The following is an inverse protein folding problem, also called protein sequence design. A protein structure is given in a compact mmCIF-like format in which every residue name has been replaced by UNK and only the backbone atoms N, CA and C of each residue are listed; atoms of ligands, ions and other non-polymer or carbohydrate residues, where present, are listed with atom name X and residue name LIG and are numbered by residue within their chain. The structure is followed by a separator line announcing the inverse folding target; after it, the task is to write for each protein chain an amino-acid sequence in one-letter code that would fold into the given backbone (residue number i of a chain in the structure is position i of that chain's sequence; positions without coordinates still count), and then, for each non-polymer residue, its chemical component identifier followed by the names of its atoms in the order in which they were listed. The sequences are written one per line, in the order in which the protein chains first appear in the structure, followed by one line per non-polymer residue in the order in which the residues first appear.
data_IF_924553533108
#
_entry.id   IF_924553533108
#
_cell.length_a   1.000
_cell.length_b   1.000
_cell.length_c   1.000
_cell.angle_alpha   90.00
_cell.angle_beta   90.00
_cell.angle_gamma   90.00
#
_symmetry.space_group_name_H-M   'P 1'
#
loop_
_entity.id
_entity.type
_entity.pdbx_description
1 polymer ?
#
# COMPACT_ATOMS: atom_id res chain seq x y z
N UNK A 1 -0.62 -1.54 -4.17
CA UNK A 1 -1.69 -1.38 -4.02
C UNK A 1 -1.65 -1.07 -2.72
N UNK A 2 -1.88 -1.77 -1.52
CA UNK A 2 -2.17 -1.27 -0.14
C UNK A 2 -1.73 -0.24 0.54
N UNK A 3 -0.70 0.33 0.14
CA UNK A 3 -0.06 1.71 0.75
C UNK A 3 -0.40 2.30 0.07
N UNK A 4 -0.44 3.01 -1.27
CA UNK A 4 -1.38 3.72 -1.67
C UNK A 4 -2.96 3.89 -1.15
N UNK A 5 -3.61 2.81 -1.01
CA UNK A 5 -5.02 2.75 -0.61
C UNK A 5 -5.09 3.27 1.32
N UNK A 6 -4.18 2.53 1.65
CA UNK A 6 -3.81 3.26 2.95
C UNK A 6 -3.12 5.10 2.97
N UNK A 7 -2.48 5.14 2.43
CA UNK A 7 -2.50 6.54 2.00
C UNK A 7 -3.32 7.37 1.90
N UNK A 8 -4.27 6.92 0.72
CA UNK A 8 -5.25 7.56 0.55
C UNK A 8 -6.51 7.54 1.29
N UNK A 9 -6.94 6.59 2.66
CA UNK A 9 -7.44 6.28 3.37
C UNK A 9 -6.96 7.17 4.89
N UNK A 10 -5.99 7.50 4.98
CA UNK A 10 -5.18 8.19 6.11
C UNK A 10 -5.57 9.77 6.07
N UNK A 11 -5.11 9.81 4.81
CA UNK A 11 -5.30 11.50 4.19
C UNK A 11 -6.95 11.86 4.33
N UNK A 12 -7.73 11.32 4.05
CA UNK A 12 -9.28 11.38 4.02
C UNK A 12 -9.87 11.33 5.35
N UNK A 13 -9.35 10.44 6.16
CA UNK A 13 -9.57 9.95 7.63
C UNK A 13 -9.37 11.47 8.70
N UNK A 14 -8.13 12.03 8.26
CA UNK A 14 -7.61 13.26 8.71
C UNK A 14 -8.88 14.42 8.89
N UNK A 15 -9.44 14.11 7.55
CA UNK A 15 -10.35 15.51 7.79
C UNK A 15 -11.80 15.41 8.46
N UNK A 16 -12.24 14.32 8.21
CA UNK A 16 -13.65 13.92 8.53
C UNK A 16 -13.92 13.69 10.12
N UNK A 17 -12.95 13.66 11.11
CA UNK A 17 -13.16 13.68 12.20
C UNK A 17 -13.29 14.69 13.02
N UNK A 18 -14.79 15.06 13.57
CA UNK A 18 -15.63 16.23 14.37
C UNK A 18 -14.06 15.77 15.69
N UNK A 19 -13.52 17.17 15.33
CA UNK A 19 -12.98 17.55 16.63
C UNK A 19 -13.74 17.55 17.92
N UNK A 20 -13.26 17.48 18.93
CA UNK A 20 -14.11 18.14 20.28
C UNK A 20 -14.44 19.51 20.40
N UNK A 21 -13.97 20.55 19.60
CA UNK A 21 -14.45 21.70 19.08
C UNK A 21 -15.63 21.35 17.90
N UNK A 22 -16.75 21.57 17.93
CA UNK A 22 -17.86 21.10 17.72
C UNK A 22 -18.02 22.63 16.34
N UNK A 23 -16.99 22.43 15.96
CA UNK A 23 -16.84 23.54 14.33
C UNK A 23 -16.76 22.33 12.85
N UNK A 24 -18.38 22.71 12.97
CA UNK A 24 -18.59 22.26 11.69
C UNK A 24 -18.26 23.03 10.53
N UNK A 25 -16.87 22.54 9.74
CA UNK A 25 -16.36 23.38 8.81
C UNK A 25 -16.47 22.34 7.37
N UNK A 26 -17.75 22.98 6.91
CA UNK A 26 -18.24 21.88 5.61
C UNK A 26 -17.41 22.93 4.82
N UNK A 27 -15.82 21.78 4.96
CA UNK A 27 -14.87 22.00 3.63
C UNK A 27 -15.43 21.00 2.14
N UNK A 28 -15.08 21.77 1.14
CA UNK A 28 -15.45 21.39 -0.05
C UNK A 28 -14.46 20.90 -0.68
N UNK A 29 -13.13 21.13 -0.22
CA UNK A 29 -11.99 20.88 -1.04
C UNK A 29 -11.22 20.42 -0.30
N UNK A 30 -10.21 19.49 -0.55
CA UNK A 30 -9.01 18.97 0.17
C UNK A 30 -8.05 18.14 -0.40
N UNK A 31 -6.81 18.58 -0.18
CA UNK A 31 -5.32 18.18 -0.61
C UNK A 31 -4.59 17.27 0.07
N UNK A 32 -3.75 16.94 -0.26
CA UNK A 32 -3.69 15.41 1.46
C UNK A 32 -1.69 15.20 0.05
N UNK A 33 -0.82 14.88 0.83
CA UNK A 33 -0.01 14.37 1.01
C UNK A 33 0.88 12.99 1.26
N UNK A 34 1.27 12.11 1.17
CA UNK A 34 1.89 11.23 2.17
C UNK A 34 3.19 10.55 1.69
N UNK A 35 4.12 10.20 2.66
CA UNK A 35 5.44 9.40 2.28
C UNK A 35 5.14 7.82 3.03
N UNK A 36 5.62 6.87 2.58
CA UNK A 36 5.95 5.82 3.15
C UNK A 36 7.26 5.05 2.89
N UNK A 37 7.67 4.21 3.63
CA UNK A 37 8.56 3.09 3.29
C UNK A 37 8.21 1.81 3.94
N UNK A 38 8.49 0.91 3.37
CA UNK A 38 8.10 -0.69 3.54
C UNK A 38 8.98 -1.28 3.18
N UNK A 39 9.72 -1.82 4.53
CA UNK A 39 10.74 -3.30 4.32
C UNK A 39 10.03 -4.57 4.51
N UNK A 40 10.25 -5.22 3.34
CA UNK A 40 9.98 -6.74 3.79
C UNK A 40 10.84 -8.04 3.26
N UNK A 41 10.82 -8.62 4.55
CA UNK A 41 11.70 -10.19 3.96
C UNK A 41 10.87 -11.43 3.62
N UNK A 42 11.70 -11.91 2.99
CA UNK A 42 10.06 -13.39 2.37
C UNK A 42 11.64 -14.92 2.48
N UNK A 43 11.44 -15.65 3.15
CA UNK A 43 12.16 -16.70 3.61
C UNK A 43 12.19 -18.14 2.58
N UNK A 44 11.02 -18.06 1.59
CA UNK A 44 10.80 -19.00 0.84
C UNK A 44 10.05 -18.60 -0.60
N UNK A 45 10.30 -19.58 -1.49
CA UNK A 45 11.18 -20.15 -1.70
C UNK A 45 12.94 -19.82 -1.85
N UNK A 46 12.90 -18.39 -2.06
CA UNK A 46 14.20 -17.91 -2.23
C UNK A 46 14.04 -16.80 -1.53
N UNK A 47 15.12 -16.60 -0.72
CA UNK A 47 15.15 -15.87 0.30
C UNK A 47 15.09 -13.98 -0.51
N UNK A 48 14.35 -12.98 -0.19
CA UNK A 48 14.70 -11.10 -0.57
C UNK A 48 13.85 -10.90 0.27
N UNK A 49 14.79 -9.37 0.46
CA UNK A 49 14.77 -8.23 0.90
C UNK A 49 14.21 -7.53 -0.11
N UNK A 50 13.25 -6.63 0.42
CA UNK A 50 12.43 -5.88 -0.21
C UNK A 50 12.91 -4.34 0.55
N UNK A 51 12.89 -3.13 -0.05
CA UNK A 51 13.08 -1.79 0.20
C UNK A 51 11.54 -0.76 -0.80
N UNK A 52 10.66 -0.51 -0.34
CA UNK A 52 10.04 0.33 -1.07
C UNK A 52 9.97 1.64 -0.26
N UNK A 53 10.16 2.44 -0.83
CA UNK A 53 9.92 3.55 -0.39
C UNK A 53 8.75 4.42 -1.81
N UNK A 54 8.04 5.41 -1.08
CA UNK A 54 6.90 5.92 -2.11
C UNK A 54 6.48 7.36 -1.65
N UNK A 55 5.70 8.30 -2.59
CA UNK A 55 5.51 9.04 -2.22
C UNK A 55 4.12 9.24 -3.07
N UNK A 56 2.81 9.99 -2.26
CA UNK A 56 1.71 9.58 -3.05
C UNK A 56 1.02 11.45 -2.36
N UNK A 57 0.06 11.90 -3.71
CA UNK A 57 -0.25 13.16 -3.65
C UNK A 57 -2.09 12.96 -4.33
N UNK A 58 -2.97 13.53 -3.78
CA UNK A 58 -4.29 13.68 -3.96
C UNK A 58 -5.02 14.82 -3.89
N UNK A 59 -6.48 15.27 -4.85
CA UNK A 59 -6.88 16.36 -4.25
C UNK A 59 -8.28 15.91 -4.26
N UNK A 60 -9.50 16.56 -3.77
CA UNK A 60 -10.58 15.79 -3.74
C UNK A 60 -11.42 17.04 -5.13
N UNK A 61 -12.01 16.41 -6.10
CA UNK A 61 -12.56 16.98 -7.05
C UNK A 61 -14.29 17.27 -6.72
N UNK A 62 -14.37 16.93 -5.83
CA UNK A 62 -15.84 16.68 -5.98
C UNK A 62 -16.07 16.19 -4.36
N UNK A 63 -17.14 17.19 -3.60
CA UNK A 63 -17.00 16.84 -2.10
C UNK A 63 -18.91 17.32 -1.44
N UNK A 64 -19.57 16.59 -1.17
CA UNK A 64 -20.99 16.78 -0.41
C UNK A 64 -20.91 16.66 0.72
N UNK A 65 -19.63 16.31 1.66
CA UNK A 65 -19.04 16.34 3.15
C UNK A 65 -19.63 14.90 4.02
N UNK A 66 -19.93 13.68 2.81
CA UNK A 66 -20.39 12.55 3.23
C UNK A 66 -19.65 11.60 2.11
N UNK A 67 -19.51 12.14 0.43
CA UNK A 67 -18.82 11.63 -0.14
C UNK A 67 -17.74 12.88 -0.88
N UNK A 68 -16.91 12.03 -1.15
CA UNK A 68 -15.81 12.79 -2.32
C UNK A 68 -15.46 11.39 -2.94
N UNK A 69 -14.96 12.40 -4.56
CA UNK A 69 -14.31 11.63 -5.65
C UNK A 69 -13.24 12.25 -6.00
N UNK A 70 -11.69 12.08 -5.95
CA UNK A 70 -10.80 12.74 -6.35
C UNK A 70 -9.94 12.27 -7.22
N UNK A 71 -8.75 12.42 -7.53
CA UNK A 71 -7.65 11.78 -8.65
C UNK A 71 -6.33 12.14 -7.49
N UNK A 72 -5.32 11.01 -7.76
CA UNK A 72 -4.25 10.86 -7.01
C UNK A 72 -2.92 10.75 -8.00
N UNK A 73 -1.77 10.68 -7.59
CA UNK A 73 -0.67 10.13 -8.36
C UNK A 73 0.40 9.95 -7.06
N UNK A 74 1.05 8.64 -7.82
CA UNK A 74 1.69 8.14 -6.89
C UNK A 74 2.99 7.79 -7.49
N UNK A 75 4.07 8.22 -6.73
CA UNK A 75 5.64 7.46 -7.14
C UNK A 75 5.94 6.42 -5.91
N UNK A 76 6.82 5.32 -6.94
CA UNK A 76 7.38 4.01 -5.99
C UNK A 76 8.58 3.95 -6.01
N UNK A 77 9.57 3.38 -5.14
CA UNK A 77 10.73 3.05 -5.88
C UNK A 77 10.82 1.75 -5.42
N UNK A 78 11.25 0.69 -5.46
CA UNK A 78 11.65 -0.95 -4.78
C UNK A 78 13.05 -0.96 -5.42
N UNK A 79 13.59 -1.54 -4.35
CA UNK A 79 14.93 -2.31 -3.97
C UNK A 79 14.59 -3.77 -3.78
N UNK A 80 14.91 -4.53 -4.68
CA UNK A 80 14.81 -6.08 -4.27
C UNK A 80 15.92 -6.78 -4.55
N UNK A 81 16.07 -7.35 -3.22
CA UNK A 81 17.73 -8.60 -3.25
C UNK A 81 17.59 -9.18 -3.13
N UNK A 82 17.68 -10.48 -4.22
CA UNK A 82 17.57 -11.66 -4.21
C UNK A 82 18.73 -12.77 -3.12
N UNK A 83 18.64 -13.36 -2.18
CA UNK A 83 20.31 -13.88 -1.84
C UNK A 83 19.92 -15.57 -2.90
N UNK A 84 20.33 -15.61 -2.89
CA UNK A 84 20.66 -17.46 -4.11
C UNK A 84 21.25 -18.39 -2.94
N UNK A 85 20.10 -18.62 -1.88
CA UNK A 85 20.37 -20.22 -1.14
C UNK A 85 19.59 -21.13 -1.70
N UNK A 86 20.10 -21.42 -3.11
CA UNK A 86 19.80 -22.73 -3.51
C UNK A 86 20.33 -23.57 -3.25
N UNK A 87 19.38 -25.36 -3.10
CA UNK A 87 19.74 -26.38 -2.96
C UNK A 87 21.35 -27.13 -4.03
N UNK A 88 21.94 -25.84 -5.19
CA UNK A 88 22.54 -26.24 -5.59
C UNK A 88 23.63 -24.93 -5.60
N UNK A 89 25.06 -25.40 -5.26
CA UNK A 89 26.25 -24.34 -5.07
C UNK A 89 26.68 -22.96 -5.89
N UNK A 90 25.40 -22.27 -6.63
CA UNK A 90 25.85 -20.93 -7.10
C UNK A 90 25.06 -20.19 -6.67
N UNK A 91 25.86 -18.97 -5.90
CA UNK A 91 25.06 -18.03 -5.06
C UNK A 91 25.41 -17.29 -5.97
N UNK A 92 24.15 -17.23 -7.08
CA UNK A 92 23.88 -15.71 -7.46
C UNK A 92 23.09 -15.49 -7.22
N UNK A 93 23.45 -14.53 -6.42
CA UNK A 93 22.01 -13.38 -6.23
C UNK A 93 21.54 -11.70 -7.29
N UNK A 94 20.64 -11.44 -7.07
CA UNK A 94 20.10 -10.47 -8.08
C UNK A 94 19.49 -9.64 -7.11
N UNK A 95 19.88 -8.70 -8.03
CA UNK A 95 19.60 -7.05 -7.52
C UNK A 95 18.35 -6.56 -8.44
N UNK A 96 17.00 -6.57 -8.58
CA UNK A 96 15.73 -5.51 -8.76
C UNK A 96 15.68 -4.22 -8.25
N UNK A 97 15.90 -3.21 -9.10
CA UNK A 97 15.36 -1.67 -8.58
C UNK A 97 14.32 -1.54 -9.86
N UNK A 98 13.44 -1.07 -9.14
CA UNK A 98 11.93 -0.43 -9.60
C UNK A 98 11.75 0.95 -9.39
N UNK A 99 11.20 1.55 -10.58
CA UNK A 99 10.67 2.99 -10.41
C UNK A 99 9.21 3.19 -11.16
N UNK A 100 8.08 3.15 -10.27
CA UNK A 100 6.88 3.27 -10.35
C UNK A 100 6.16 4.49 -10.28
N UNK A 101 5.41 4.67 -12.04
CA UNK A 101 4.71 6.39 -11.73
C UNK A 101 2.84 6.06 -11.91
N UNK A 102 2.38 5.96 -10.77
CA UNK A 102 0.95 5.78 -10.80
C UNK A 102 0.11 6.98 -10.51
N UNK A 103 -1.50 6.93 -11.61
CA UNK A 103 -2.10 7.91 -11.27
C UNK A 103 -3.30 7.23 -11.29
N UNK A 104 -4.60 8.14 -10.54
CA UNK A 104 -5.96 7.31 -10.29
C UNK A 104 -6.53 8.21 -10.26
N UNK A 105 -8.03 7.12 -9.13
CA UNK A 105 -9.52 7.81 -8.94
C UNK A 105 -9.40 7.27 -7.75
N UNK A 106 -10.49 7.84 -6.62
CA UNK A 106 -10.76 7.81 -5.71
C UNK A 106 -12.40 7.98 -5.25
N UNK A 107 -12.81 6.60 -5.03
CA UNK A 107 -14.32 7.21 -4.55
C UNK A 107 -14.26 7.27 -2.93
N UNK A 108 -14.62 8.35 -1.91
CA UNK A 108 -14.93 8.15 -0.36
C UNK A 108 -16.01 8.07 -0.06
N UNK A 109 -16.72 7.60 1.12
CA UNK A 109 -18.22 7.77 1.56
C UNK A 109 -17.85 7.11 3.22
N UNK A 110 -18.27 8.75 3.69
CA UNK A 110 -18.48 8.57 5.52
C UNK A 110 -19.63 9.20 5.49
N UNK A 111 -20.66 7.95 5.82
CA UNK A 111 -21.99 8.33 6.53
C UNK A 111 -22.30 7.66 7.58
N UNK A 112 -23.34 7.65 8.67
CA UNK A 112 -23.95 6.89 9.67
C UNK A 112 -23.40 5.79 9.72
N UNK A 113 -21.59 5.86 10.43
CA UNK A 113 -20.99 4.91 11.41
C UNK A 113 -20.29 4.18 9.77
N UNK A 114 -20.51 3.81 8.34
CA UNK A 114 -19.86 3.24 7.68
C UNK A 114 -19.16 4.36 6.77
N UNK A 115 -18.00 3.75 6.74
CA UNK A 115 -16.82 4.45 5.59
C UNK A 115 -16.81 2.93 4.72
N UNK A 116 -16.35 3.49 3.68
CA UNK A 116 -16.09 3.18 2.00
C UNK A 116 -14.99 3.54 1.84
N UNK A 117 -13.92 3.32 1.24
CA UNK A 117 -12.96 3.61 0.12
C UNK A 117 -13.11 2.86 -1.40
N UNK A 118 -13.38 3.16 -1.99
CA UNK A 118 -12.75 2.26 -3.33
C UNK A 118 -11.69 3.26 -4.19
N UNK A 119 -10.43 2.26 -5.03
CA UNK A 119 -9.83 3.51 -5.69
C UNK A 119 -9.41 2.51 -7.01
N UNK A 120 -9.24 3.08 -7.85
CA UNK A 120 -8.49 2.66 -9.31
C UNK A 120 -7.32 3.19 -9.66
N UNK A 121 -6.38 2.84 -10.11
CA UNK A 121 -5.19 2.96 -10.63
C UNK A 121 -4.47 2.20 -11.86
N UNK A 122 -3.77 3.31 -12.65
CA UNK A 122 -3.26 2.37 -13.61
C UNK A 122 -1.79 3.81 -13.96
N UNK A 123 -0.80 2.92 -14.41
CA UNK A 123 0.86 3.06 -14.54
C UNK A 123 1.79 2.27 -15.18
N UNK A 124 2.85 3.29 -15.60
CA UNK A 124 3.99 2.73 -15.61
C UNK A 124 4.96 1.89 -14.64
N UNK A 125 6.00 1.32 -15.18
CA UNK A 125 6.59 0.47 -13.98
C UNK A 125 8.39 0.20 -15.01
N UNK A 126 9.14 1.08 -14.74
CA UNK A 126 10.42 1.07 -14.93
C UNK A 126 11.11 -0.51 -14.07
N UNK A 127 12.00 -1.29 -14.35
CA UNK A 127 12.29 -2.12 -14.00
C UNK A 127 14.33 -2.65 -14.69
N UNK A 128 15.05 -2.45 -13.57
CA UNK A 128 16.51 -2.90 -13.88
C UNK A 128 16.79 -4.42 -12.65
N UNK A 129 17.35 -5.10 -13.57
CA UNK A 129 17.98 -6.04 -12.93
C UNK A 129 19.41 -6.19 -13.54
N UNK A 130 19.76 -6.64 -11.98
CA UNK A 130 21.11 -7.24 -12.23
C UNK A 130 21.35 -8.75 -11.65
N UNK A 131 22.42 -9.32 -11.85
CA UNK A 131 23.10 -10.35 -10.90
C UNK A 131 24.19 -9.66 -10.26
N UNK A 132 24.44 -10.25 -8.74
CA UNK A 132 25.36 -9.87 -8.25
C UNK A 132 26.98 -9.53 -8.55
N UNK A 133 27.29 -10.83 -9.89
CA UNK A 133 28.38 -10.89 -10.06
C UNK A 133 28.56 -9.78 -11.22
N UNK A 134 27.77 -9.24 -11.55
CA UNK A 134 27.68 -8.12 -12.85
C UNK A 134 27.72 -8.47 -14.13
N UNK A 135 27.57 -9.71 -14.21
CA UNK A 135 27.96 -10.60 -16.06
C UNK A 135 26.09 -10.36 -16.16
N UNK A 136 25.13 -10.44 -16.15
CA UNK A 136 24.23 -10.72 -16.33
C UNK A 136 23.26 -9.38 -16.00
N UNK A 137 22.90 -8.29 -16.81
CA UNK A 137 21.97 -7.11 -16.72
C UNK A 137 20.65 -7.09 -18.11
N UNK A 138 19.63 -6.87 -17.32
CA UNK A 138 18.58 -6.07 -18.44
C UNK A 138 17.58 -5.06 -17.75
N UNK A 139 16.92 -4.52 -18.67
CA UNK A 139 16.45 -3.33 -18.15
C UNK A 139 15.11 -3.65 -19.27
N UNK A 140 13.56 -3.49 -18.24
CA UNK A 140 12.61 -3.50 -18.83
C UNK A 140 11.20 -2.50 -18.37
N UNK A 141 10.12 -2.47 -19.14
CA UNK A 141 9.25 -1.49 -18.77
C UNK A 141 7.89 -2.62 -18.85
N UNK A 142 7.22 -2.02 -17.53
CA UNK A 142 5.77 -2.53 -17.31
C UNK A 142 4.77 -1.85 -17.12
N UNK A 143 3.23 -2.16 -17.41
CA UNK A 143 2.24 -1.91 -17.05
C UNK A 143 1.25 -2.04 -15.98
N UNK A 144 1.35 -1.53 -14.97
CA UNK A 144 0.58 -1.50 -13.50
C UNK A 144 -0.87 -1.24 -13.62
N UNK A 145 -1.65 -2.01 -13.34
CA UNK A 145 -3.21 -1.62 -13.20
C UNK A 145 -3.89 -2.13 -11.66
N UNK A 146 -4.60 -1.28 -11.12
CA UNK A 146 -4.87 -1.76 -9.59
C UNK A 146 -6.38 -1.60 -9.42
N UNK A 147 -7.07 -1.84 -8.43
CA UNK A 147 -8.38 -1.59 -8.19
C UNK A 147 -8.03 -1.82 -6.97
N UNK A 148 -8.98 -1.44 -5.41
CA UNK A 148 -9.19 -1.49 -4.22
C UNK A 148 -10.23 -1.12 -3.58
N UNK A 149 -11.10 -2.10 -2.68
CA UNK A 149 -12.24 -1.36 -1.62
C UNK A 149 -11.86 -1.83 -0.34
N UNK A 150 -12.14 -0.66 0.57
CA UNK A 150 -12.20 -1.24 2.01
C UNK A 150 -13.64 -0.72 2.17
N UNK A 151 -14.47 -1.56 3.23
CA UNK A 151 -15.24 -1.64 3.90
C UNK A 151 -15.04 -1.45 5.51
N UNK A 152 -15.53 -0.12 6.25
CA UNK A 152 -15.30 -0.42 7.27
C UNK A 152 -16.94 0.33 8.08
N UNK A 153 -17.13 -0.20 9.47
CA UNK A 153 -18.14 0.48 10.50
C UNK A 153 -17.70 1.17 12.13
N UNK A 154 -17.84 1.79 12.16
CA UNK A 154 -18.00 2.44 13.39
C UNK A 154 -18.79 1.66 14.17
N UNK A 155 -18.04 1.80 15.49
CA UNK A 155 -18.79 1.53 16.92
C UNK A 155 -18.50 2.38 17.80
N UNK A 156 -19.51 3.48 18.50
CA UNK A 156 -19.07 4.26 19.31
C UNK A 156 -19.33 3.97 20.58
N UNK A 157 -18.07 3.74 21.59
CA UNK A 157 -18.35 3.35 22.61
C UNK A 157 -18.12 4.31 24.16
N UNK A 158 -18.04 4.66 25.53
CA UNK A 158 -17.80 4.78 25.97
C UNK A 158 -16.59 5.61 26.15
N UNK A 159 -16.41 6.72 26.70
CA UNK A 159 -15.26 7.28 27.33
C UNK A 159 -13.93 7.62 25.69
N UNK A 160 -15.21 8.15 24.94
CA UNK A 160 -14.41 8.15 23.55
C UNK A 160 -13.44 6.84 22.70
N UNK A 161 -13.92 5.95 22.99
CA UNK A 161 -13.69 4.84 22.36
C UNK A 161 -14.27 4.70 21.21
N UNK A 162 -13.73 3.96 20.03
CA UNK A 162 -14.54 3.76 18.40
C UNK A 162 -13.70 2.50 18.42
N UNK A 163 -14.65 1.00 18.03
CA UNK A 163 -13.92 0.28 17.63
C UNK A 163 -14.54 -0.11 16.16
N UNK A 164 -13.85 -0.21 14.94
CA UNK A 164 -13.90 -0.41 13.75
C UNK A 164 -13.73 -1.58 13.22
N UNK A 165 -14.39 -2.61 12.81
CA UNK A 165 -14.12 -3.73 11.99
C UNK A 165 -14.25 -3.29 10.49
N UNK A 166 -13.29 -3.99 9.91
CA UNK A 166 -12.70 -3.73 8.31
C UNK A 166 -12.99 -4.63 7.33
N UNK A 167 -13.17 -4.82 6.04
CA UNK A 167 -13.39 -5.66 4.84
C UNK A 167 -12.16 -4.73 4.53
N UNK A 168 -10.95 -5.56 3.42
CA UNK A 168 -9.95 -4.52 2.78
C UNK A 168 -9.85 -5.33 1.80
N UNK A 169 -10.36 -5.01 -0.06
CA UNK A 169 -9.54 -6.06 -0.85
C UNK A 169 -8.90 -4.96 -1.83
N UNK A 170 -7.73 -6.06 -1.95
CA UNK A 170 -7.13 -5.00 -3.48
C UNK A 170 -6.45 -5.64 -4.35
N UNK A 171 -6.32 -5.41 -5.19
CA UNK A 171 -6.30 -5.98 -6.47
C UNK A 171 -5.24 -5.24 -7.31
N UNK A 172 -4.14 -6.04 -7.91
CA UNK A 172 -3.01 -5.88 -9.05
C UNK A 172 -2.84 -6.51 -10.44
N UNK A 173 -2.31 -6.04 -11.07
CA UNK A 173 -1.86 -6.75 -12.23
C UNK A 173 -0.86 -5.81 -12.72
N UNK A 174 0.44 -6.27 -13.33
CA UNK A 174 1.55 -6.56 -13.60
C UNK A 174 1.60 -7.09 -14.65
N UNK A 175 1.88 -6.06 -16.20
CA UNK A 175 1.95 -6.69 -17.32
C UNK A 175 3.93 -6.04 -17.32
N UNK A 176 4.76 -7.19 -17.41
CA UNK A 176 6.14 -6.62 -18.01
C UNK A 176 6.23 -6.92 -19.69
N UNK A 177 7.20 -6.23 -20.33
CA UNK A 177 7.32 -6.15 -21.70
C UNK A 177 8.57 -7.39 -21.73
N UNK A 178 8.61 -7.88 -22.60
CA UNK A 178 9.86 -9.29 -22.63
C UNK A 178 11.13 -8.66 -23.22
N UNK A 179 12.18 -9.03 -22.30
CA UNK A 179 13.07 -8.42 -22.87
C UNK A 179 14.09 -9.74 -23.05
N UNK A 180 15.42 -9.69 -23.23
CA UNK A 180 16.43 -10.24 -23.48
C UNK A 180 17.95 -9.42 -22.28
N UNK A 181 18.62 -10.26 -21.88
CA UNK A 181 19.55 -9.48 -21.36
C UNK A 181 20.77 -9.49 -21.94
N UNK A 182 21.39 -9.09 -21.83
CA UNK A 182 22.93 -8.75 -22.45
C UNK A 182 23.62 -10.38 -22.58
N UNK A 183 23.75 -11.52 -22.43
CA UNK A 183 24.14 -12.49 -22.85
C UNK A 183 22.80 -13.31 -23.88
N UNK A 184 21.89 -12.60 -24.30
CA UNK A 184 20.85 -13.30 -25.25
C UNK A 184 19.86 -13.95 -24.47
N UNK A 185 19.41 -14.27 -23.42
CA UNK A 185 18.59 -14.97 -22.71
C UNK A 185 17.46 -14.11 -22.42
N UNK A 186 15.98 -14.83 -23.17
CA UNK A 186 14.73 -13.79 -23.55
C UNK A 186 14.23 -14.52 -22.04
N UNK A 187 13.44 -13.74 -21.55
CA UNK A 187 12.42 -13.62 -20.60
C UNK A 187 10.93 -13.02 -21.25
N UNK A 188 10.23 -13.99 -20.62
CA UNK A 188 8.92 -13.61 -21.36
C UNK A 188 8.22 -14.06 -19.99
N UNK A 189 7.14 -12.85 -19.64
CA UNK A 189 6.55 -12.81 -18.60
C UNK A 189 4.64 -13.25 -18.61
N UNK A 190 4.12 -14.20 -18.50
CA UNK A 190 2.64 -13.62 -18.02
C UNK A 190 2.36 -12.64 -16.95
N UNK A 191 1.24 -11.92 -17.81
CA UNK A 191 0.40 -10.90 -16.64
C UNK A 191 0.29 -11.55 -15.28
N UNK A 192 1.04 -10.86 -14.28
CA UNK A 192 0.73 -11.41 -13.34
C UNK A 192 -0.09 -10.63 -12.21
N UNK A 193 -0.92 -11.42 -11.54
CA UNK A 193 -2.28 -10.81 -10.49
C UNK A 193 -1.74 -10.99 -9.42
N UNK A 194 -1.98 -10.40 -8.67
CA UNK A 194 -2.13 -9.97 -7.38
C UNK A 194 -3.61 -10.16 -6.93
N UNK A 195 -3.91 -10.18 -5.41
CA UNK A 195 -4.85 -10.16 -4.59
C UNK A 195 -4.82 -10.35 -3.45
N UNK A 196 -5.21 -9.08 -2.57
CA UNK A 196 -5.17 -9.11 -0.81
C UNK A 196 -6.37 -8.93 -0.23
N UNK A 197 -7.05 -9.77 0.70
CA UNK A 197 -8.11 -9.61 1.09
C UNK A 197 -7.68 -9.52 2.81
N UNK A 198 -7.97 -8.28 3.29
CA UNK A 198 -7.76 -7.74 4.81
C UNK A 198 -8.95 -7.56 6.01
N UNK A 199 -8.66 -8.79 6.82
CA UNK A 199 -9.88 -8.17 7.97
C UNK A 199 -9.14 -8.16 9.16
N UNK A 200 -9.95 -6.53 9.21
CA UNK A 200 -9.25 -5.88 10.47
C UNK A 200 -10.32 -4.95 11.45
N UNK A 201 -9.80 -5.32 12.69
CA UNK A 201 -10.18 -4.69 13.79
C UNK A 201 -10.04 -3.48 14.49
N UNK A 202 -10.17 -2.12 14.12
CA UNK A 202 -9.40 -0.80 15.02
C UNK A 202 -10.19 -0.45 15.69
N UNK A 203 -8.81 0.06 16.72
CA UNK A 203 -9.54 0.53 18.01
C UNK A 203 -9.01 1.80 18.28
N UNK A 204 -9.63 3.18 18.31
CA UNK A 204 -9.18 4.22 18.30
C UNK A 204 -10.15 5.10 19.23
N UNK A 205 -8.99 5.64 20.49
CA UNK A 205 -8.99 6.87 20.95
C UNK A 205 -8.86 7.95 20.55
N UNK A 206 -9.99 8.93 21.43
CA UNK A 206 -10.03 10.44 21.00
C UNK A 206 -9.35 10.83 22.26
N UNK A 207 -8.41 11.94 22.20
CA UNK A 207 -7.57 12.73 23.13
C UNK A 207 -7.88 14.09 22.60
N UNK A 208 -8.36 15.05 23.76
CA UNK A 208 -8.50 16.58 23.43
C UNK A 208 -8.54 17.41 24.64
N UNK A 209 -7.68 18.07 24.46
CA UNK A 209 -6.98 19.40 25.11
C UNK A 209 -6.65 20.50 24.42
N UNK A 210 -6.75 21.56 25.38
CA UNK A 210 -6.45 22.92 24.62
C UNK A 210 -6.55 22.88 23.21
N UNK A 211 -7.99 22.84 22.55
CA UNK A 211 -8.30 22.97 21.20
C UNK A 211 -7.50 21.98 20.34
N UNK A 212 -6.50 21.17 20.54
CA UNK A 212 -5.92 20.06 19.76
C UNK A 212 -6.86 18.80 20.38
N UNK A 213 -7.09 18.00 18.79
CA UNK A 213 -7.33 16.70 18.54
C UNK A 213 -6.31 15.88 17.99
N UNK A 214 -6.26 14.77 18.94
CA UNK A 214 -5.14 13.92 18.93
C UNK A 214 -6.24 12.54 19.00
N UNK A 215 -6.23 11.83 18.17
CA UNK A 215 -6.67 10.06 18.05
C UNK A 215 -5.56 9.31 17.70
N UNK A 216 -5.50 8.32 18.46
CA UNK A 216 -4.38 7.36 18.35
C UNK A 216 -5.28 5.71 18.08
N UNK A 217 -4.36 5.16 17.52
CA UNK A 217 -5.42 3.92 17.19
C UNK A 217 -4.26 2.96 17.29
N UNK A 218 -4.70 1.27 17.32
CA UNK A 218 -4.29 -0.08 17.02
C UNK A 218 -5.35 -0.77 16.34
N UNK A 219 -4.35 -1.55 14.90
CA UNK A 219 -5.74 -2.15 14.39
C UNK A 219 -4.77 -3.55 13.87
N UNK A 220 -4.64 -4.69 14.92
CA UNK A 220 -4.96 -5.98 14.53
C UNK A 220 -5.96 -6.40 13.40
N UNK A 221 -5.41 -7.02 12.23
CA UNK A 221 -5.59 -7.83 11.13
C UNK A 221 -5.19 -9.24 11.10
N UNK A 222 -6.16 -10.01 10.17
CA UNK A 222 -5.82 -11.11 9.43
C UNK A 222 -5.57 -10.97 7.86
N UNK A 223 -4.67 -10.98 6.81
CA UNK A 223 -4.43 -11.07 5.77
C UNK A 223 -4.47 -12.38 5.02
N UNK A 224 -4.86 -12.71 4.00
CA UNK A 224 -5.16 -13.73 3.37
C UNK A 224 -4.31 -13.03 1.44
N UNK A 225 -3.44 -13.55 1.03
CA UNK A 225 -2.83 -13.11 -0.15
C UNK A 225 -3.56 -14.43 -0.97
N UNK A 226 -3.06 -14.15 -2.89
CA UNK A 226 -3.33 -15.20 -3.55
C UNK A 226 -2.19 -14.08 -4.77
N UNK A 227 -1.64 -15.60 -5.37
CA UNK A 227 -1.13 -14.77 -6.61
C UNK A 227 -1.33 -15.45 -7.90
N UNK A 228 -1.17 -15.49 -8.96
CA UNK A 228 -1.24 -16.37 -10.49
C UNK A 228 -0.57 -15.55 -11.09
N UNK A 229 -0.54 -15.88 -12.65
CA UNK A 229 -0.01 -15.13 -13.91
C UNK A 229 1.86 -14.64 -13.44
N UNK A 230 2.50 -16.25 -12.34
CA UNK A 230 3.92 -15.81 -11.73
C UNK A 230 4.79 -16.62 -12.60
N UNK A 231 4.61 -17.36 -13.70
CA UNK A 231 5.44 -18.23 -14.60
C UNK A 231 5.85 -17.05 -15.03
N UNK A 232 7.61 -17.78 -15.19
CA UNK A 232 8.12 -16.96 -16.21
C UNK A 232 8.86 -18.05 -16.87
N UNK A 233 8.67 -18.09 -18.16
CA UNK A 233 9.48 -18.69 -19.63
C UNK A 233 11.32 -18.12 -20.03
N UNK A 234 12.03 -18.57 -19.51
CA UNK A 234 13.33 -18.23 -19.49
C UNK A 234 14.55 -19.05 -20.99
N UNK A 235 13.97 -18.31 -22.04
CA UNK A 235 14.91 -19.44 -22.77
C UNK A 235 14.78 -20.42 -23.57
N UNK A 236 13.21 -21.09 -23.12
CA UNK A 236 12.85 -22.82 -23.78
C UNK A 236 13.08 -23.58 -22.09
N UNK A 237 13.51 -23.36 -21.00
CA UNK A 237 13.51 -24.02 -20.00
C UNK A 237 11.74 -23.76 -18.94
N UNK A 238 11.21 -24.83 -18.72
CA UNK A 238 10.13 -25.09 -18.32
C UNK A 238 9.75 -24.15 -16.95
N UNK A 239 8.71 -23.75 -17.01
CA UNK A 239 7.64 -22.47 -16.49
C UNK A 239 8.13 -22.43 -14.92
N UNK A 240 8.84 -21.41 -13.95
CA UNK A 240 9.23 -21.75 -12.96
C UNK A 240 8.19 -20.72 -11.89
N UNK A 241 7.24 -21.37 -11.30
CA UNK A 241 6.01 -20.37 -10.30
C UNK A 241 6.57 -20.00 -9.01
N UNK A 242 6.84 -18.71 -9.00
CA UNK A 242 7.87 -17.66 -8.18
C UNK A 242 6.99 -17.68 -6.96
N UNK A 243 5.25 -17.25 -6.55
CA UNK A 243 4.57 -17.03 -5.01
C UNK A 243 3.50 -18.14 -4.59
N UNK A 244 2.98 -18.87 -3.55
CA UNK A 244 2.29 -19.03 -2.91
C UNK A 244 1.85 -18.44 -2.22
N UNK A 245 0.13 -18.76 -2.11
CA UNK A 245 -1.07 -18.18 -1.67
C UNK A 245 -0.57 -17.88 0.11
N UNK A 246 -0.43 -17.05 0.50
CA UNK A 246 0.02 -16.75 2.09
C UNK A 246 -1.35 -16.44 3.14
N UNK A 247 -1.25 -16.79 4.28
CA UNK A 247 -1.96 -16.17 5.36
C UNK A 247 -1.16 -15.38 6.74
N UNK A 248 -0.96 -13.85 6.47
CA UNK A 248 -0.65 -13.09 7.50
C UNK A 248 -1.16 -12.32 8.76
N UNK A 249 -0.18 -12.25 9.52
CA UNK A 249 -0.56 -11.45 10.84
C UNK A 249 -0.73 -10.20 10.54
N UNK A 250 -1.33 -9.09 10.92
CA UNK A 250 -0.59 -7.96 10.62
C UNK A 250 -1.12 -7.11 11.92
N UNK A 251 -0.39 -6.19 12.03
CA UNK A 251 -0.87 -5.28 13.34
C UNK A 251 0.10 -3.65 13.08
N UNK A 252 -1.12 -2.54 12.93
CA UNK A 252 -0.76 -1.12 12.76
C UNK A 252 -1.08 -0.35 13.98
N UNK A 253 0.00 0.59 14.30
CA UNK A 253 -0.55 1.41 15.16
C UNK A 253 -0.69 2.89 14.38
N UNK A 254 -0.82 3.64 14.90
CA UNK A 254 -1.23 5.28 14.52
C UNK A 254 -1.30 6.33 15.57
N UNK A 255 -0.88 7.83 14.42
CA UNK A 255 -1.52 8.75 15.68
C UNK A 255 -2.13 10.10 14.61
N UNK A 256 -3.32 10.24 15.01
CA UNK A 256 -3.57 11.79 13.73
C UNK A 256 -3.61 12.82 14.69
N UNK A 257 -3.27 14.01 13.87
CA UNK A 257 -3.55 15.35 14.40
C UNK A 257 -3.88 16.43 14.29
N UNK A 258 -4.92 17.04 14.89
CA UNK A 258 -5.65 18.55 14.21
C UNK A 258 -4.97 19.56 14.84
N UNK A 259 -3.92 19.94 13.44
CA UNK A 259 -3.31 20.82 13.69
C UNK A 259 -3.88 22.59 13.97
N UNK A 260 -5.16 22.43 12.69
CA UNK A 260 -5.87 23.64 12.84
C UNK A 260 -7.13 23.17 12.14
N UNK A 261 -7.75 24.25 11.96
CA UNK A 261 -9.11 23.91 11.49
C UNK A 261 -9.03 23.45 9.69
N UNK A 262 -8.00 23.78 9.70
CA UNK A 262 -7.88 23.01 8.03
C UNK A 262 -6.58 22.23 7.76
N UNK A 263 -6.20 22.14 8.70
CA UNK A 263 -4.49 21.17 8.57
C UNK A 263 -4.41 20.27 9.32
N UNK A 264 -4.13 19.10 8.99
CA UNK A 264 -3.76 17.83 9.95
C UNK A 264 -2.83 16.97 8.96
N UNK A 265 -2.25 16.56 10.37
CA UNK A 265 -0.84 15.23 10.30
C UNK A 265 -1.35 14.05 10.81
N UNK A 266 -0.64 12.79 10.31
CA UNK A 266 -0.72 11.41 10.86
C UNK A 266 0.52 11.01 10.29
N UNK A 267 0.68 10.21 11.38
CA UNK A 267 2.04 8.99 11.29
C UNK A 267 0.94 7.62 11.66
N UNK A 268 1.77 6.64 11.06
CA UNK A 268 1.60 5.02 11.22
C UNK A 268 2.54 4.20 11.14
N UNK A 269 2.66 3.06 11.78
CA UNK A 269 3.73 1.99 11.54
C UNK A 269 2.63 0.94 11.71
N UNK A 270 3.04 -0.30 10.85
CA UNK A 270 2.61 -1.49 10.84
C UNK A 270 3.66 -2.37 10.80
N UNK A 271 3.55 -3.82 11.37
CA UNK A 271 4.56 -4.99 10.79
C UNK A 271 3.46 -5.93 10.79
N UNK A 272 3.73 -6.66 9.67
CA UNK A 272 3.27 -7.79 9.10
C UNK A 272 3.94 -9.09 9.17
N UNK A 273 3.64 -10.06 9.81
CA UNK A 273 4.26 -11.40 9.80
C UNK A 273 3.36 -13.06 9.22
N UNK A 274 4.20 -13.72 8.66
CA UNK A 274 3.87 -14.97 8.50
C UNK A 274 5.01 -15.82 8.59
N UNK A 275 4.37 -17.89 7.93
CA UNK A 275 5.48 -18.71 8.20
C UNK A 275 7.12 -18.33 7.45
N UNK A 276 6.93 -18.01 6.18
CA UNK A 276 8.11 -17.33 5.72
C UNK A 276 8.17 -16.04 5.07
N UNK A 277 7.35 -15.16 5.88
CA UNK A 277 7.04 -13.48 5.56
C UNK A 277 7.33 -13.08 7.29
N UNK A 278 8.25 -11.68 7.07
CA UNK A 278 8.33 -10.61 7.66
C UNK A 278 8.37 -9.09 7.11
N UNK A 279 7.75 -8.27 7.36
CA UNK A 279 8.15 -6.70 7.27
C UNK A 279 7.34 -5.49 7.81
N UNK A 280 7.79 -4.62 7.98
CA UNK A 280 7.34 -3.45 8.57
C UNK A 280 7.21 -1.94 7.63
N UNK A 281 6.05 -1.21 8.22
CA UNK A 281 5.55 0.22 7.45
C UNK A 281 5.82 1.21 8.15
N UNK A 282 6.42 1.87 7.74
CA UNK A 282 5.96 3.78 8.15
C UNK A 282 5.38 4.50 7.25
N UNK A 283 4.46 5.03 7.71
CA UNK A 283 3.65 6.20 7.05
C UNK A 283 3.26 7.72 7.91
N UNK A 284 3.93 8.70 7.09
CA UNK A 284 3.40 9.93 7.39
C UNK A 284 2.71 10.89 6.21
N UNK A 285 1.83 11.91 6.74
CA UNK A 285 1.29 12.46 5.53
C UNK A 285 0.72 14.04 6.29
N UNK A 286 -0.13 14.71 5.42
CA UNK A 286 -0.39 16.16 5.88
C UNK A 286 -1.40 15.83 5.14
N UNK A 287 -2.43 16.61 5.28
CA UNK A 287 -3.87 17.41 5.07
C UNK A 287 -3.95 18.41 4.83
N UNK A 288 -4.88 19.27 3.93
CA UNK A 288 -5.08 20.85 3.59
C UNK A 288 -6.54 20.80 3.23
N UNK A 289 -7.87 21.32 4.06
CA UNK A 289 -8.63 21.09 3.38
C UNK A 289 -9.50 22.74 3.77
N UNK A 290 -10.20 23.16 2.91
CA UNK A 290 -10.59 24.93 2.45
C UNK A 290 -12.14 24.42 1.63
#
# INVERSE_FOLDING_TARGET
NRGINKSIGDGLRATRDKGCCDRQFKQKHNVWFNVDYNNAEIDAPSEMDADIKGMTAGLDLVSDGYQRVGVFGAYRQGDYDFSGKGKYRAKIGSKIETDSYLGGLYYSYDRRRWNVLATVFGGTQDMNVKTDDRVAFADTNGMQFGASLDIAKKFYLPYAWIVEPSLGLYYTALDLDKFTDNLGKTADFDVMHYMETELGLRFEHLFCANGWTTKVYAKPSVVQTFASGDKVNISGMKEIGTYDSQTLGRMEIGAKFGLSASLSAYVSADYTFGSDYSGYGVDAGLNYAW
#
